data_IF_980382081728
#
_entry.id   IF_980382081728
#
_cell.length_a   1.000
_cell.length_b   1.000
_cell.length_c   1.000
_cell.angle_alpha   90.00
_cell.angle_beta   90.00
_cell.angle_gamma   90.00
#
_symmetry.space_group_name_H-M   'P 1'
#
loop_
_entity.id
_entity.type
_entity.pdbx_description
1 polymer ?
#
# COMPACT_ATOMS: atom_id res chain seq x y z
N UNK A 1 -18.28 6.96 2.57
CA UNK A 1 -16.99 6.91 2.04
C UNK A 1 -16.54 7.99 1.10
N UNK A 2 -16.24 8.55 0.61
CA UNK A 2 -16.14 9.61 -0.22
C UNK A 2 -14.38 9.58 -1.14
N UNK A 3 -14.61 8.68 -2.43
CA UNK A 3 -13.46 8.11 -2.88
C UNK A 3 -12.52 9.53 -3.80
N UNK A 4 -12.00 9.37 -4.56
CA UNK A 4 -11.07 10.07 -5.31
C UNK A 4 -10.26 9.61 -6.55
N UNK A 5 -9.96 10.30 -7.40
CA UNK A 5 -9.85 9.68 -8.48
C UNK A 5 -7.89 9.68 -8.22
N UNK A 6 -7.03 8.54 -7.89
CA UNK A 6 -6.04 8.42 -7.19
C UNK A 6 -5.81 7.83 -6.42
N UNK A 7 -6.65 7.40 -5.66
CA UNK A 7 -6.73 6.54 -3.95
C UNK A 7 -6.72 5.50 -4.58
N UNK A 8 -5.54 4.63 -3.93
CA UNK A 8 -5.40 3.07 -3.55
C UNK A 8 -6.63 2.38 -3.02
N UNK A 9 -7.29 1.40 -3.55
CA UNK A 9 -8.44 0.58 -2.72
C UNK A 9 -8.04 -0.90 -3.04
N UNK A 10 -9.14 -1.42 -2.31
CA UNK A 10 -9.07 -3.02 -2.49
C UNK A 10 -10.26 -3.50 -2.50
N UNK A 11 -10.93 -4.36 -2.95
CA UNK A 11 -12.01 -5.22 -2.33
C UNK A 11 -12.27 -5.70 -1.31
N UNK A 12 -13.32 -5.29 -0.44
CA UNK A 12 -13.57 -5.75 0.83
C UNK A 12 -13.36 -7.26 1.10
N UNK A 13 -13.66 -8.33 0.14
CA UNK A 13 -13.56 -9.66 0.14
C UNK A 13 -11.82 -9.80 -0.14
N UNK A 14 -11.32 -9.25 -0.10
CA UNK A 14 -9.84 -9.30 -0.43
C UNK A 14 -9.48 -8.81 -2.25
N UNK A 15 -7.90 -9.24 -2.33
CA UNK A 15 -8.24 -8.81 -3.79
C UNK A 15 -6.52 -7.90 -3.88
N UNK A 16 -5.76 -7.97 -5.18
CA UNK A 16 -4.76 -6.54 -5.16
C UNK A 16 -5.39 -5.16 -4.86
N UNK A 17 -4.18 -4.96 -4.77
CA UNK A 17 -4.47 -3.55 -4.50
C UNK A 17 -4.70 -2.48 -5.92
N UNK A 18 -5.73 -1.81 -6.18
CA UNK A 18 -6.10 -1.08 -7.34
C UNK A 18 -5.77 0.08 -7.06
N UNK A 19 -5.96 1.02 -8.32
CA UNK A 19 -5.96 2.55 -8.17
C UNK A 19 -7.27 2.78 -8.99
N UNK A 20 -8.41 3.84 -8.29
CA UNK A 20 -9.10 4.78 -9.31
C UNK A 20 -8.80 5.71 -10.41
N UNK A 21 -9.33 5.10 -11.24
CA UNK A 21 -8.52 6.01 -12.48
C UNK A 21 -9.87 6.77 -12.63
N UNK A 22 -11.35 6.51 -12.57
CA UNK A 22 -12.85 7.10 -12.65
C UNK A 22 -13.44 6.77 -12.67
N UNK A 23 -14.54 7.52 -12.11
CA UNK A 23 -16.59 7.31 -12.11
C UNK A 23 -16.86 7.15 -13.34
N UNK A 24 -17.83 5.94 -13.70
CA UNK A 24 -18.28 5.72 -14.91
C UNK A 24 -19.94 5.12 -14.81
N UNK A 25 -20.73 5.58 -14.60
CA UNK A 25 -22.58 5.15 -14.60
C UNK A 25 -22.44 4.76 -12.80
N UNK A 26 -22.03 5.59 -12.14
CA UNK A 26 -21.86 5.36 -10.06
C UNK A 26 -21.25 4.29 -10.36
N UNK A 27 -20.60 3.56 -11.22
CA UNK A 27 -19.29 2.73 -10.79
C UNK A 27 -17.47 3.18 -10.70
N UNK A 28 -16.98 2.74 -10.21
CA UNK A 28 -15.86 2.70 -9.90
C UNK A 28 -14.69 2.09 -10.73
N UNK A 29 -14.20 2.70 -11.79
CA UNK A 29 -13.28 2.45 -12.87
C UNK A 29 -11.74 2.16 -12.19
N UNK A 30 -11.66 0.97 -11.65
CA UNK A 30 -10.07 0.66 -11.36
C UNK A 30 -9.21 -0.19 -12.05
N UNK A 31 -7.90 0.27 -11.98
CA UNK A 31 -6.65 -0.51 -12.73
C UNK A 31 -5.51 -1.04 -11.68
N UNK A 32 -5.16 -2.11 -11.60
CA UNK A 32 -3.65 -2.36 -10.64
C UNK A 32 -2.98 -3.51 -12.16
N UNK A 33 -2.09 -3.40 -11.16
CA UNK A 33 -0.94 -4.41 -12.13
C UNK A 33 -0.80 -5.99 -11.64
N UNK A 34 -0.53 -7.35 -12.87
CA UNK A 34 -0.96 -8.14 -12.36
C UNK A 34 0.67 -9.03 -13.31
N UNK A 35 1.25 -9.33 -12.55
CA UNK A 35 3.08 -10.10 -13.36
C UNK A 35 3.33 -8.70 -14.47
N UNK A 36 3.38 -7.81 -14.27
CA UNK A 36 3.77 -6.02 -15.06
C UNK A 36 2.23 -6.25 -16.06
N UNK A 37 1.28 -6.61 -16.21
CA UNK A 37 0.59 -6.34 -17.13
C UNK A 37 -0.68 -5.75 -16.45
N UNK A 38 -1.51 -4.47 -16.90
CA UNK A 38 -2.32 -3.70 -16.36
C UNK A 38 -3.99 -4.29 -16.53
N UNK A 39 -4.46 -4.61 -15.36
CA UNK A 39 -5.77 -5.13 -15.87
C UNK A 39 -6.70 -3.99 -15.41
N UNK A 40 -7.85 -4.26 -15.63
CA UNK A 40 -8.88 -2.62 -15.29
C UNK A 40 -10.18 -3.78 -14.76
N UNK A 41 -10.71 -3.03 -13.80
CA UNK A 41 -12.32 -3.66 -13.64
C UNK A 41 -13.25 -2.39 -12.69
N UNK A 42 -14.56 -3.02 -13.24
CA UNK A 42 -15.55 -1.63 -12.65
C UNK A 42 -15.99 -2.06 -11.73
N UNK A 43 -16.22 -1.75 -10.32
CA UNK A 43 -16.82 -2.00 -8.91
C UNK A 43 -17.62 -1.10 -9.01
N UNK A 44 -18.59 -1.59 -7.51
CA UNK A 44 -19.23 -0.83 -7.07
C UNK A 44 -18.43 -0.19 -5.51
N UNK A 45 -18.80 1.37 -5.26
CA UNK A 45 -18.12 1.73 -4.48
C UNK A 45 -18.30 1.20 -3.39
N UNK A 46 -19.13 0.53 -2.93
CA UNK A 46 -19.70 0.09 -1.97
C UNK A 46 -19.18 -1.17 -1.22
N UNK A 47 -18.39 -2.25 -2.28
CA UNK A 47 -17.66 -3.12 -2.60
C UNK A 47 -16.02 -2.46 -2.51
N UNK A 48 -16.15 -1.47 -2.18
CA UNK A 48 -14.05 -0.90 -1.96
C UNK A 48 -14.01 -0.59 -0.91
N UNK A 49 -12.64 -0.76 -0.03
CA UNK A 49 -12.13 0.20 0.79
C UNK A 49 -10.98 0.88 0.69
N UNK A 50 -10.59 1.91 1.35
CA UNK A 50 -9.86 2.52 0.82
C UNK A 50 -8.14 1.75 1.59
N UNK A 51 -7.28 1.98 0.80
CA UNK A 51 -6.01 1.01 1.14
C UNK A 51 -4.74 2.23 1.55
N UNK A 52 -4.48 2.40 2.63
CA UNK A 52 -3.35 2.98 3.08
C UNK A 52 -2.09 2.46 3.26
N UNK A 53 -1.21 2.32 2.15
CA UNK A 53 -0.26 1.90 2.37
C UNK A 53 0.83 2.03 3.84
N UNK A 54 1.54 1.19 4.66
CA UNK A 54 1.88 1.12 6.12
C UNK A 54 3.28 1.98 5.63
N UNK A 55 3.22 2.67 6.84
CA UNK A 55 4.58 4.06 6.99
C UNK A 55 5.64 2.69 6.45
N UNK A 56 6.84 2.93 5.68
CA UNK A 56 7.70 2.22 5.99
C UNK A 56 8.27 1.96 7.66
N UNK A 57 8.11 0.48 8.09
CA UNK A 57 8.58 0.57 9.14
C UNK A 57 9.65 0.81 9.43
N UNK A 58 10.03 1.92 9.86
CA UNK A 58 11.57 1.40 10.01
C UNK A 58 12.05 0.71 11.58
N UNK A 59 12.73 0.14 11.27
CA UNK A 59 13.16 -0.98 12.00
C UNK A 59 13.27 0.01 13.66
N UNK A 60 12.82 -0.43 14.05
CA UNK A 60 12.41 0.07 15.63
C UNK A 60 13.77 -0.23 16.79
N UNK A 61 14.82 -1.15 15.78
CA UNK A 61 16.24 -1.36 16.57
C UNK A 61 17.50 -0.74 15.40
N UNK A 62 17.30 0.12 14.23
CA UNK A 62 18.48 0.87 13.76
C UNK A 62 18.68 1.55 14.76
N UNK A 63 19.95 1.41 15.64
CA UNK A 63 20.60 1.86 16.12
C UNK A 63 22.35 1.82 14.81
N UNK A 64 22.70 3.06 14.40
CA UNK A 64 23.38 3.59 13.68
C UNK A 64 24.43 3.79 14.42
N UNK A 65 24.59 3.10 15.66
CA UNK A 65 25.89 3.73 16.73
C UNK A 65 26.14 2.16 17.33
N UNK A 66 25.13 1.07 17.11
CA UNK A 66 25.71 -0.31 17.33
C UNK A 66 27.45 -0.44 17.32
N UNK A 67 28.25 0.61 16.49
CA UNK A 67 30.00 0.47 16.66
C UNK A 67 30.52 0.75 17.68
N UNK A 68 30.72 -0.16 18.90
CA UNK A 68 32.08 0.04 19.55
C UNK A 68 31.43 -0.12 20.77
N UNK A 69 32.71 -0.65 21.36
CA UNK A 69 33.58 -1.29 22.50
C UNK A 69 34.20 -2.89 22.30
N UNK A 70 35.35 -2.08 21.72
CA UNK A 70 36.83 -2.39 21.82
C UNK A 70 37.05 -2.93 23.15
N UNK A 71 36.95 -4.05 23.79
CA UNK A 71 37.19 -4.24 25.57
C UNK A 71 38.89 -4.32 25.08
N UNK A 72 39.27 -3.39 25.05
CA UNK A 72 40.60 -3.19 25.63
C UNK A 72 41.02 -4.21 27.55
N UNK A 73 41.79 -4.95 27.03
CA UNK A 73 42.26 -6.19 27.98
C UNK A 73 43.13 -5.25 28.55
N UNK A 74 42.84 -4.59 29.63
CA UNK A 74 44.13 -4.27 30.89
C UNK A 74 45.04 -5.53 31.79
N UNK A 75 45.94 -4.95 31.68
CA UNK A 75 47.17 -5.01 32.87
C UNK A 75 47.61 -6.81 32.76
#
# INVERSE_FOLDING_TARGET
MNFAIGDMVLLKSGGPVMTIEQFVDGQVLCSWFVGGERSIGKFAAAALERYIAPAPQEPEDYDPYAGGRNRTTGY
#
